data_IF_423477296021
#
_entry.id   IF_423477296021
#
_cell.length_a   1.000
_cell.length_b   1.000
_cell.length_c   1.000
_cell.angle_alpha   90.00
_cell.angle_beta   90.00
_cell.angle_gamma   90.00
#
_symmetry.space_group_name_H-M   'P 1'
#
loop_
_entity.id
_entity.type
_entity.pdbx_description
1 polymer ?
#
# COMPACT_ATOMS: atom_id res chain seq x y z
N UNK A 1 -7.45 -30.22 18.11
CA UNK A 1 -6.99 -29.16 16.65
C UNK A 1 -7.01 -28.40 16.15
N UNK A 2 -5.87 -27.17 15.93
CA UNK A 2 -6.59 -25.52 15.70
C UNK A 2 -6.32 -25.55 14.19
N UNK A 3 -6.78 -26.30 13.98
CA UNK A 3 -6.60 -25.76 12.27
C UNK A 3 -7.75 -24.88 11.81
N UNK A 4 -9.09 -24.96 11.89
CA UNK A 4 -10.05 -23.41 12.22
C UNK A 4 -9.40 -22.47 12.73
N UNK A 5 -8.63 -22.24 13.67
CA UNK A 5 -8.23 -20.96 14.67
C UNK A 5 -7.21 -20.67 13.43
N UNK A 6 -6.29 -21.23 13.05
CA UNK A 6 -4.97 -21.31 12.16
C UNK A 6 -5.41 -21.16 10.95
N UNK A 7 -6.05 -21.69 10.04
CA UNK A 7 -6.15 -21.32 8.59
C UNK A 7 -7.76 -20.28 8.42
N UNK A 8 -8.51 -19.84 9.54
CA UNK A 8 -9.64 -18.85 9.32
C UNK A 8 -9.79 -18.02 10.66
N UNK A 9 -9.42 -17.98 12.00
CA UNK A 9 -10.37 -17.20 12.79
C UNK A 9 -8.87 -16.27 12.94
N UNK A 10 -7.61 -17.15 12.99
CA UNK A 10 -6.67 -16.09 12.82
C UNK A 10 -6.07 -14.95 12.37
N UNK A 11 -6.49 -15.94 10.77
CA UNK A 11 -6.04 -14.61 9.29
C UNK A 11 -6.79 -13.29 9.14
N UNK A 12 -8.59 -13.87 9.31
CA UNK A 12 -9.24 -12.81 8.83
C UNK A 12 -9.14 -12.07 10.41
N UNK A 13 -8.99 -12.16 11.79
CA UNK A 13 -9.14 -11.30 12.50
C UNK A 13 -8.35 -10.28 12.85
N UNK A 14 -6.73 -10.95 12.31
CA UNK A 14 -5.52 -10.13 12.20
C UNK A 14 -5.77 -9.06 10.78
N UNK A 15 -5.98 -9.50 9.39
CA UNK A 15 -6.54 -8.72 8.91
C UNK A 15 -7.45 -7.84 8.96
N UNK A 16 -8.48 -8.32 9.61
CA UNK A 16 -9.60 -7.13 9.89
C UNK A 16 -8.37 -6.13 11.13
N UNK A 17 -8.11 -6.37 12.22
CA UNK A 17 -7.52 -5.58 13.27
C UNK A 17 -6.82 -4.43 12.04
N UNK A 18 -5.41 -5.12 11.27
CA UNK A 18 -4.92 -4.23 10.47
C UNK A 18 -5.50 -3.16 9.35
N UNK A 19 -6.68 -3.47 9.25
CA UNK A 19 -7.45 -2.76 8.39
C UNK A 19 -7.85 -1.91 9.29
N UNK A 20 -8.47 -1.99 10.71
CA UNK A 20 -9.27 -1.42 11.37
C UNK A 20 -7.91 -0.18 11.66
N UNK A 21 -6.74 -0.67 12.40
CA UNK A 21 -5.63 0.23 12.84
C UNK A 21 -5.65 1.27 11.25
N UNK A 22 -5.71 1.41 10.23
CA UNK A 22 -5.16 2.26 9.28
C UNK A 22 -5.94 2.71 9.23
N UNK A 23 -7.38 2.77 9.31
CA UNK A 23 -8.49 3.47 9.31
C UNK A 23 -8.57 4.38 10.54
N UNK A 24 -8.38 3.95 11.63
CA UNK A 24 -8.23 4.87 12.93
C UNK A 24 -7.84 6.38 12.83
N UNK A 25 -6.80 7.29 11.95
CA UNK A 25 -6.52 8.10 11.90
C UNK A 25 -7.50 9.00 11.45
N UNK A 26 -8.54 8.83 10.64
CA UNK A 26 -9.25 9.86 9.83
C UNK A 26 -10.66 8.02 9.32
N UNK A 27 -11.40 8.06 10.19
CA UNK A 27 -12.52 7.37 10.40
C UNK A 27 -13.81 7.78 9.51
N UNK A 28 -14.41 7.31 8.87
CA UNK A 28 -15.42 7.42 7.86
C UNK A 28 -15.05 8.30 6.46
N UNK A 29 -13.22 8.77 6.52
CA UNK A 29 -13.25 9.76 5.52
C UNK A 29 -12.03 8.57 4.24
N UNK A 30 -11.54 8.01 4.92
CA UNK A 30 -10.17 6.91 4.17
C UNK A 30 -10.70 5.87 4.02
N UNK A 31 -12.10 4.94 4.65
CA UNK A 31 -12.98 4.23 3.96
C UNK A 31 -13.72 4.18 3.03
N UNK A 32 -13.61 5.43 2.06
CA UNK A 32 -14.55 5.84 1.35
C UNK A 32 -13.57 5.49 -0.48
N UNK A 33 -11.98 5.61 -0.07
CA UNK A 33 -10.82 5.13 -1.13
C UNK A 33 -9.98 4.07 -0.69
N UNK A 34 -9.44 3.81 -1.84
CA UNK A 34 -8.88 2.25 -2.06
C UNK A 34 -7.94 1.87 -1.15
N UNK A 35 -7.80 0.28 -0.41
CA UNK A 35 -6.60 0.00 0.01
C UNK A 35 -5.87 -0.92 -0.64
N UNK A 36 -4.20 -0.25 0.01
CA UNK A 36 -2.86 -0.39 -0.16
C UNK A 36 -2.76 -1.80 0.24
N UNK A 37 -2.39 -2.82 -0.34
CA UNK A 37 -1.97 -4.13 -0.45
C UNK A 37 -0.62 -4.89 -0.67
N UNK A 38 -0.12 -5.51 -0.38
CA UNK A 38 1.08 -6.19 -0.68
C UNK A 38 2.35 -5.52 -0.78
N UNK A 39 2.22 -4.29 -0.24
CA UNK A 39 3.64 -3.56 -0.28
C UNK A 39 5.04 -4.20 -0.03
N UNK A 40 5.82 -3.83 -1.50
CA UNK A 40 6.74 -4.99 -1.34
C UNK A 40 7.78 -4.05 -1.91
N UNK A 41 9.33 -4.39 -1.42
CA UNK A 41 10.30 -3.67 -1.78
C UNK A 41 11.43 -4.72 -2.92
N UNK A 42 11.96 -5.12 -3.77
CA UNK A 42 13.09 -5.96 -4.68
C UNK A 42 14.16 -4.88 -4.91
N UNK A 43 15.30 -5.43 -4.34
CA UNK A 43 16.71 -4.75 -4.77
C UNK A 43 16.67 -5.68 -6.14
N UNK A 44 17.36 -4.98 -7.18
CA UNK A 44 17.86 -5.54 -8.18
C UNK A 44 19.08 -4.69 -8.68
N UNK A 45 20.30 -5.27 -8.94
CA UNK A 45 21.46 -4.60 -8.95
C UNK A 45 21.77 -3.01 -8.71
N UNK A 46 21.21 -2.60 -7.68
CA UNK A 46 21.97 -0.98 -7.26
C UNK A 46 20.19 -0.50 -7.11
N UNK A 47 19.05 -0.52 -7.59
CA UNK A 47 17.78 -0.14 -7.56
C UNK A 47 16.84 -1.17 -6.89
N UNK A 48 16.49 -0.36 -5.84
CA UNK A 48 15.48 -0.92 -5.47
C UNK A 48 13.78 -0.53 -6.14
N UNK A 49 13.21 -1.58 -6.35
CA UNK A 49 11.86 -1.39 -7.14
C UNK A 49 10.81 -1.70 -5.65
N UNK A 50 9.90 -0.36 -6.02
CA UNK A 50 8.26 -0.57 -4.52
C UNK A 50 7.24 -0.98 -5.86
N UNK A 51 6.34 -2.00 -5.04
CA UNK A 51 5.30 -2.77 -5.90
C UNK A 51 4.44 -3.02 -4.71
N UNK A 52 3.10 -2.44 -4.97
CA UNK A 52 2.45 -3.25 -4.01
C UNK A 52 0.67 -3.05 -5.03
N UNK A 53 -0.45 -3.24 -4.54
CA UNK A 53 -1.53 -3.64 -5.15
C UNK A 53 -2.96 -2.55 -4.59
N UNK A 54 -3.03 -1.75 -5.27
CA UNK A 54 -4.45 -0.79 -4.69
C UNK A 54 -5.38 -1.33 -5.49
N UNK A 55 -6.40 -1.49 -4.13
CA UNK A 55 -7.81 -2.22 -4.29
C UNK A 55 -9.07 -1.29 -3.56
N UNK A 56 -9.58 -1.12 -4.47
CA UNK A 56 -11.35 -0.28 -3.91
C UNK A 56 -12.01 -1.23 -3.64
N UNK A 57 -12.16 -2.69 -3.97
CA UNK A 57 -13.31 -3.55 -3.95
C UNK A 57 -13.22 -4.06 -1.95
N UNK A 58 -12.55 -3.43 -1.72
CA UNK A 58 -12.04 -3.56 0.03
C UNK A 58 -12.94 -2.70 1.11
N UNK A 59 -14.56 -2.41 0.58
CA UNK A 59 -15.51 -2.12 1.14
C UNK A 59 -16.61 -2.81 1.68
N UNK A 60 -17.34 -2.47 3.35
CA UNK A 60 -18.23 -3.01 4.05
C UNK A 60 -19.83 -2.90 2.63
N UNK A 61 -19.83 -4.31 2.22
CA UNK A 61 -20.91 -3.96 1.37
C UNK A 61 -22.17 -4.58 2.32
N UNK A 62 -22.68 -3.89 2.86
CA UNK A 62 -23.63 -4.40 4.20
C UNK A 62 -25.02 -4.15 3.24
N UNK A 63 -25.88 -5.27 3.00
CA UNK A 63 -26.91 -5.67 2.24
C UNK A 63 -28.48 -4.37 2.70
N UNK A 64 -28.06 -3.56 3.61
CA UNK A 64 -28.96 -2.27 3.92
C UNK A 64 -29.16 -1.55 2.44
N UNK A 65 -29.66 -1.60 1.11
CA UNK A 65 -30.58 -1.08 0.39
C UNK A 65 -30.36 0.24 -0.27
N UNK A 66 -29.22 0.97 0.42
CA UNK A 66 -28.35 2.42 0.08
C UNK A 66 -27.56 1.94 -1.08
N UNK A 67 -27.27 3.10 -2.47
CA UNK A 67 -26.33 2.50 -3.05
C UNK A 67 -25.10 2.89 -2.47
N UNK A 68 -24.22 1.81 -1.74
CA UNK A 68 -22.78 2.04 -1.23
C UNK A 68 -22.13 2.18 -2.63
N UNK A 69 -21.51 3.50 -2.71
CA UNK A 69 -20.79 3.98 -3.73
C UNK A 69 -19.92 2.56 -4.63
N UNK A 70 -20.07 2.60 -5.93
CA UNK A 70 -19.66 1.55 -6.73
C UNK A 70 -18.02 1.56 -6.49
N UNK A 71 -17.75 0.00 -6.85
CA UNK A 71 -15.88 0.01 -7.57
C UNK A 71 -15.59 1.23 -8.35
N UNK A 72 -15.12 2.05 -7.82
CA UNK A 72 -14.50 2.84 -8.85
C UNK A 72 -13.10 2.77 -9.79
N UNK A 73 -12.50 2.53 -10.30
CA UNK A 73 -11.34 2.56 -11.07
C UNK A 73 -10.44 3.37 -10.23
N UNK A 74 -9.06 2.72 -10.09
CA UNK A 74 -7.72 3.68 -9.36
C UNK A 74 -7.89 4.85 -10.36
N UNK A 75 -7.12 5.95 -9.72
CA UNK A 75 -6.62 7.17 -10.81
C UNK A 75 -5.48 7.20 -10.23
N UNK A 76 -4.98 6.92 -9.24
CA UNK A 76 -3.75 7.17 -9.08
C UNK A 76 -3.12 6.88 -7.47
N UNK A 77 -1.74 6.34 -7.47
CA UNK A 77 -1.10 5.88 -6.44
C UNK A 77 -0.20 6.18 -6.46
N UNK A 78 0.15 6.85 -5.08
CA UNK A 78 1.57 7.49 -4.50
C UNK A 78 2.00 7.43 -3.48
N UNK A 79 3.37 7.60 -3.37
CA UNK A 79 4.19 7.15 -2.32
C UNK A 79 4.75 8.40 -1.57
N UNK A 80 5.05 8.65 -0.31
CA UNK A 80 6.26 9.63 0.44
C UNK A 80 7.13 8.88 1.10
N UNK A 81 8.28 9.36 1.72
CA UNK A 81 9.40 9.20 2.27
C UNK A 81 9.59 9.93 3.51
N UNK A 82 9.90 8.69 4.61
CA UNK A 82 10.01 9.38 5.96
C UNK A 82 8.42 10.15 7.19
N UNK A 83 8.04 10.68 5.75
CA UNK A 83 6.61 11.55 6.31
C UNK A 83 5.19 10.95 6.10
N UNK A 84 4.69 10.27 6.32
CA UNK A 84 2.77 9.81 6.05
C UNK A 84 2.35 11.14 5.55
N UNK A 85 1.38 10.77 4.31
CA UNK A 85 1.03 11.74 3.52
C UNK A 85 0.04 12.66 3.58
N UNK A 86 -0.08 12.92 4.81
CA UNK A 86 -0.99 14.04 5.48
C UNK A 86 0.42 15.41 5.66
N UNK A 87 1.44 15.43 6.10
CA UNK A 87 2.17 16.16 6.61
C UNK A 87 3.58 16.13 5.60
N UNK A 88 3.45 15.16 4.79
CA UNK A 88 4.34 15.04 3.61
C UNK A 88 4.56 16.43 2.76
N UNK A 89 5.60 16.69 1.99
CA UNK A 89 5.41 17.86 1.32
C UNK A 89 5.61 17.57 0.22
N UNK A 90 6.23 16.23 0.05
CA UNK A 90 6.23 15.68 -1.47
C UNK A 90 5.30 14.44 -1.57
N UNK A 91 5.03 14.06 -2.39
CA UNK A 91 4.59 12.72 -2.89
C UNK A 91 5.04 12.20 -4.45
N UNK A 92 5.26 10.92 -5.10
CA UNK A 92 5.51 10.60 -5.30
C UNK A 92 4.81 9.43 -6.42
N UNK A 93 4.43 9.49 -8.00
CA UNK A 93 3.28 8.55 -8.54
C UNK A 93 4.20 7.10 -8.63
N UNK A 94 3.56 6.01 -8.61
CA UNK A 94 3.61 4.79 -8.79
C UNK A 94 3.11 4.93 -10.48
N UNK A 95 3.49 3.75 -11.49
CA UNK A 95 2.87 3.12 -12.33
C UNK A 95 1.39 2.07 -12.16
N UNK A 96 0.85 2.75 -13.14
CA UNK A 96 0.35 1.24 -12.76
C UNK A 96 1.28 -0.18 -13.66
N UNK A 97 1.05 -1.39 -13.77
CA UNK A 97 2.16 -2.17 -14.25
C UNK A 97 1.59 -2.40 -15.43
N UNK A 98 0.55 -2.25 -15.94
CA UNK A 98 -0.35 -2.45 -17.16
C UNK A 98 -0.25 -1.34 -18.20
N UNK A 99 0.06 -0.18 -17.14
CA UNK A 99 0.68 1.23 -18.15
C UNK A 99 -0.98 2.23 -18.17
N UNK A 100 -1.96 1.97 -17.61
CA UNK A 100 -3.18 2.90 -17.51
C UNK A 100 -3.88 2.26 -16.21
N UNK A 101 -4.90 3.33 -15.77
CA UNK A 101 -5.63 3.18 -14.33
C UNK A 101 -6.66 3.21 -14.92
N UNK A 102 -7.22 2.06 -14.90
CA UNK A 102 -8.75 1.60 -15.53
C UNK A 102 -9.63 0.47 -14.86
N UNK A 103 -8.87 -0.32 -13.96
CA UNK A 103 -9.31 -0.94 -13.26
C UNK A 103 -9.86 -0.67 -11.81
N UNK A 104 -11.25 -1.34 -10.84
CA UNK A 104 -10.93 -1.39 -9.39
C UNK A 104 -9.91 -1.67 -8.66
N UNK A 105 -9.36 -2.52 -9.26
CA UNK A 105 -7.93 -3.08 -8.77
C UNK A 105 -6.73 -2.83 -9.71
N UNK A 106 -5.27 -2.37 -8.92
CA UNK A 106 -4.34 -2.11 -10.17
C UNK A 106 -3.06 -2.75 -9.28
N UNK A 107 -2.26 -3.28 -10.00
CA UNK A 107 -0.79 -3.44 -9.84
C UNK A 107 0.20 -2.08 -9.76
N UNK A 108 0.81 -2.19 -9.34
CA UNK A 108 1.83 -0.84 -9.25
C UNK A 108 2.97 -0.94 -8.85
N UNK A 109 3.84 -0.34 -9.87
CA UNK A 109 5.22 -0.22 -9.35
C UNK A 109 6.58 1.22 -9.67
N UNK A 110 6.83 1.14 -9.00
CA UNK A 110 7.68 2.48 -9.34
C UNK A 110 9.54 2.10 -8.84
N UNK A 111 10.86 2.53 -9.53
CA UNK A 111 11.48 2.77 -8.80
C UNK A 111 11.25 3.74 -7.70
N UNK A 112 12.56 3.25 -6.45
CA UNK A 112 12.30 3.82 -5.24
C UNK A 112 13.92 5.27 -5.58
N UNK A 113 13.60 6.12 -5.98
CA UNK A 113 15.29 7.28 -6.14
C UNK A 113 15.47 7.92 -4.87
N UNK A 114 14.62 8.51 -3.61
CA UNK A 114 14.51 9.16 -2.83
C UNK A 114 14.29 8.97 -1.28
N UNK A 115 15.26 8.09 -1.77
CA UNK A 115 15.96 7.03 0.17
C UNK A 115 17.38 7.67 0.26
N UNK A 116 17.04 7.67 1.67
CA UNK A 116 18.68 8.04 2.21
C UNK A 116 18.27 7.34 3.56
N UNK A 117 19.24 6.03 3.66
CA UNK A 117 19.60 5.36 4.87
C UNK A 117 18.38 4.84 5.36
N UNK A 118 17.85 4.48 6.54
CA UNK A 118 16.92 3.98 6.93
C UNK A 118 15.29 4.81 7.06
N UNK A 119 14.23 4.53 6.21
CA UNK A 119 13.59 5.08 6.27
C UNK A 119 11.99 4.05 5.74
N UNK A 120 11.01 5.13 6.34
CA UNK A 120 9.83 4.35 6.15
C UNK A 120 9.42 5.09 4.73
N UNK A 121 8.42 4.29 3.89
CA UNK A 121 7.99 4.52 2.65
C UNK A 121 6.55 4.39 2.85
N UNK A 122 5.67 5.22 3.09
CA UNK A 122 4.05 5.34 3.02
C UNK A 122 3.00 5.23 1.28
N UNK A 123 2.12 4.50 1.55
CA UNK A 123 1.83 4.49 0.01
C UNK A 123 0.54 4.26 0.02
N UNK A 124 -0.21 5.17 -0.81
CA UNK A 124 -1.86 5.35 -0.76
C UNK A 124 -2.51 5.69 -2.20
N UNK A 125 -3.75 5.28 -2.57
CA UNK A 125 -3.97 5.12 -3.28
C UNK A 125 -5.54 5.90 -3.46
N UNK A 126 -5.89 6.71 -4.69
CA UNK A 126 -6.94 7.79 -4.78
C UNK A 126 -7.67 7.27 -5.99
N UNK A 127 -8.83 7.02 -6.31
CA UNK A 127 -9.73 6.49 -6.62
C UNK A 127 -10.36 7.69 -7.81
N UNK A 128 -10.81 6.99 -8.98
CA UNK A 128 -11.77 7.94 -10.00
C UNK A 128 -12.84 9.58 -9.28
N UNK A 129 -13.45 8.90 -7.88
CA UNK A 129 -14.38 10.11 -7.46
C UNK A 129 -13.02 10.85 -6.66
N UNK A 130 -11.78 11.07 -6.83
CA UNK A 130 -10.54 11.53 -5.50
C UNK A 130 -11.01 11.30 -4.00
N UNK A 131 -11.89 9.87 -4.12
CA UNK A 131 -11.25 9.78 -2.26
C UNK A 131 -9.90 9.01 -2.34
N UNK A 132 -9.44 9.43 -0.92
CA UNK A 132 -7.71 9.01 -0.44
C UNK A 132 -8.37 8.12 -0.11
N UNK A 133 -7.67 6.57 -0.02
CA UNK A 133 -7.54 5.55 0.93
C UNK A 133 -6.76 5.81 1.59
N UNK A 134 -6.70 5.08 3.57
CA UNK A 134 -5.42 5.11 3.93
C UNK A 134 -4.34 4.73 3.92
N UNK A 135 -3.07 5.14 4.37
CA UNK A 135 -1.71 4.58 3.82
C UNK A 135 -1.07 3.42 4.19
N UNK A 136 -0.83 2.78 3.58
CA UNK A 136 0.12 1.28 4.00
C UNK A 136 1.97 1.75 4.02
N UNK A 137 2.79 0.69 5.07
CA UNK A 137 3.95 1.58 5.08
C UNK A 137 4.84 0.38 4.74
N UNK A 138 5.92 0.48 4.73
CA UNK A 138 7.07 -0.76 4.32
C UNK A 138 8.26 0.11 4.85
N UNK A 139 9.37 -0.59 5.62
CA UNK A 139 10.92 -0.22 6.08
C UNK A 139 11.56 -0.02 5.04
N UNK A 140 12.65 0.33 4.34
CA UNK A 140 13.83 0.84 3.37
C UNK A 140 14.88 0.99 4.24
N UNK A 141 15.98 0.38 3.73
CA UNK A 141 17.11 0.65 3.99
C UNK A 141 17.74 0.87 2.65
N UNK A 142 18.27 2.13 2.62
CA UNK A 142 19.72 2.46 1.23
C UNK A 142 20.28 1.47 1.16
N UNK A 143 20.97 0.62 1.90
CA UNK A 143 22.59 -0.15 2.17
C UNK A 143 22.14 -1.50 1.45
N UNK A 144 20.62 -1.89 1.37
CA UNK A 144 19.83 -3.07 0.52
C UNK A 144 19.86 -2.79 -1.11
N UNK A 145 20.04 -1.48 -1.48
CA UNK A 145 20.00 -1.93 -2.77
C UNK A 145 21.77 -2.26 -3.49
N UNK A 146 22.90 -3.06 -2.54
CA UNK A 146 23.81 -3.34 -2.99
C UNK A 146 23.59 -5.31 -2.15
N UNK A 147 22.30 -5.28 -1.85
CA UNK A 147 22.44 -6.50 -1.50
C UNK A 147 22.15 -7.72 -2.38
N UNK A 148 23.38 -8.13 -2.81
CA UNK A 148 23.30 -8.93 -4.22
C UNK A 148 23.70 -10.70 -3.23
N UNK A 149 24.17 -10.50 -2.08
CA UNK A 149 24.20 -11.97 -1.29
C UNK A 149 25.52 -12.11 -1.23
N UNK A 150 26.80 -11.37 -1.72
CA UNK A 150 28.34 -11.28 -1.31
C UNK A 150 28.63 -10.25 -0.56
N UNK A 151 28.19 -9.54 0.05
CA UNK A 151 28.44 -8.05 0.94
C UNK A 151 29.53 -9.40 2.01
N UNK A 152 30.53 -8.57 2.09
CA UNK A 152 31.45 -9.22 3.43
C UNK A 152 31.09 -8.40 4.94
N UNK A 153 30.41 -9.15 5.85
CA UNK A 153 30.53 -8.83 6.95
C UNK A 153 31.24 -7.71 7.76
N UNK A 154 30.27 -6.80 7.69
CA UNK A 154 30.98 -5.14 7.90
C UNK A 154 30.89 -5.45 9.69
N UNK A 155 32.70 -4.80 9.90
CA UNK A 155 33.28 -5.42 11.20
C UNK A 155 33.37 -4.49 12.39
#
# INVERSE_FOLDING_TARGET
>A
SCASFESTVLPETLAGLQAGIKHTRRPYQTALGPDVRDVTLTSNGGSITLSAVADDTRRAVNGGGEPVDAAQPIAEVRYTVGEPPWIATQAFALNADDGQFDESIEAVSAPLTQISGQSIVFVYAIDSNGNQGPPSAVFVNADDIFADGMESPVR
#
